data_IF_355009673657
#
_entry.id   IF_355009673657
#
_cell.length_a   1.000
_cell.length_b   1.000
_cell.length_c   1.000
_cell.angle_alpha   90.00
_cell.angle_beta   90.00
_cell.angle_gamma   90.00
#
_symmetry.space_group_name_H-M   'P 1'
#
loop_
_entity.id
_entity.type
_entity.pdbx_description
1 polymer ?
#
# COMPACT_ATOMS: atom_id res chain seq x y z
N UNK A 1 58.11 4.26 2.70
CA UNK A 1 58.19 6.05 3.50
C UNK A 1 57.08 6.28 3.18
N UNK A 2 56.45 6.41 4.47
CA UNK A 2 56.16 6.31 5.82
C UNK A 2 54.86 7.69 5.81
N UNK A 3 54.17 7.95 6.49
CA UNK A 3 53.88 8.08 7.35
C UNK A 3 52.18 7.56 7.95
N UNK A 4 51.68 6.60 9.13
CA UNK A 4 51.06 6.70 9.72
C UNK A 4 50.74 7.97 10.65
N UNK A 5 48.97 8.48 10.77
CA UNK A 5 49.07 9.22 11.76
C UNK A 5 47.84 8.91 12.30
N UNK A 6 47.64 7.78 13.57
CA UNK A 6 46.84 7.68 14.43
C UNK A 6 46.51 9.15 15.03
N UNK A 7 45.51 9.64 15.96
CA UNK A 7 44.80 10.35 17.38
C UNK A 7 43.74 10.26 16.80
N UNK A 8 42.66 9.80 18.03
CA UNK A 8 42.40 9.55 18.77
C UNK A 8 41.56 10.19 20.32
N UNK A 9 40.39 9.31 20.45
CA UNK A 9 39.85 9.47 21.47
C UNK A 9 39.10 11.08 21.43
N UNK A 10 37.33 11.14 22.24
CA UNK A 10 37.53 10.72 23.79
C UNK A 10 35.85 11.41 23.96
N UNK A 11 35.71 10.16 24.69
CA UNK A 11 34.35 10.16 25.50
C UNK A 11 33.87 11.05 26.34
N UNK A 12 32.92 11.63 26.10
CA UNK A 12 32.00 12.53 27.61
C UNK A 12 30.98 11.58 27.61
N UNK A 13 30.69 11.11 28.73
CA UNK A 13 28.95 10.81 29.59
C UNK A 13 28.88 11.93 30.33
N UNK A 14 27.40 12.52 30.20
CA UNK A 14 27.27 13.21 31.28
C UNK A 14 25.73 12.68 31.77
N UNK A 15 25.81 11.91 33.41
CA UNK A 15 24.63 11.72 33.57
C UNK A 15 23.86 12.65 33.88
N UNK A 16 22.83 13.01 34.27
CA UNK A 16 21.78 14.14 35.24
C UNK A 16 20.96 13.08 35.87
N UNK A 17 21.07 12.80 37.12
CA UNK A 17 19.89 12.42 37.98
C UNK A 17 19.17 13.14 38.96
N UNK A 18 18.04 13.61 38.56
CA UNK A 18 16.82 14.53 38.66
C UNK A 18 15.78 13.67 39.23
N UNK A 19 15.69 13.63 41.03
CA UNK A 19 14.57 13.29 41.86
C UNK A 19 13.63 14.65 41.83
N UNK A 20 12.94 14.25 42.09
CA UNK A 20 11.76 14.91 42.34
C UNK A 20 10.56 14.49 42.80
N UNK A 21 10.27 14.43 43.86
CA UNK A 21 8.97 13.67 45.16
C UNK A 21 8.11 14.91 45.07
N UNK A 22 7.01 14.54 44.84
CA UNK A 22 5.85 15.47 45.14
C UNK A 22 4.68 15.12 46.04
N UNK A 23 4.39 14.64 46.76
CA UNK A 23 3.20 13.89 47.65
C UNK A 23 2.10 14.75 48.09
N UNK A 24 0.86 15.27 47.47
CA UNK A 24 -0.30 15.69 48.10
C UNK A 24 -1.37 15.00 48.03
N UNK A 25 -1.50 14.48 49.30
CA UNK A 25 -3.12 13.78 49.65
C UNK A 25 -4.00 14.97 50.11
N UNK A 26 -4.69 14.76 49.90
CA UNK A 26 -6.38 15.38 49.55
C UNK A 26 -7.11 14.80 50.59
N UNK A 27 -7.56 14.86 51.68
CA UNK A 27 -8.82 13.96 52.32
C UNK A 27 -10.43 14.18 51.53
N UNK A 28 -10.80 12.44 52.40
CA UNK A 28 -12.25 12.51 51.96
C UNK A 28 -12.85 13.36 52.32
N UNK A 29 -14.13 13.56 51.53
CA UNK A 29 -16.03 14.19 52.72
C UNK A 29 -16.64 12.95 51.59
N UNK A 30 -17.20 12.52 52.63
CA UNK A 30 -18.27 11.79 52.48
C UNK A 30 -19.82 12.36 52.42
N UNK A 31 -20.59 12.36 51.72
CA UNK A 31 -21.99 12.52 51.59
C UNK A 31 -23.14 11.65 51.23
N UNK A 32 -23.55 10.98 51.82
CA UNK A 32 -24.75 10.02 52.14
C UNK A 32 -25.84 10.84 51.42
N UNK A 33 -26.77 10.34 50.51
CA UNK A 33 -28.16 10.53 50.66
C UNK A 33 -28.23 9.30 49.39
N UNK A 34 -28.89 8.47 50.24
CA UNK A 34 -29.81 7.83 49.40
C UNK A 34 -31.22 7.87 49.19
N UNK A 35 -32.10 8.33 48.10
CA UNK A 35 -33.34 7.25 47.96
C UNK A 35 -33.05 5.88 46.81
N UNK A 36 -34.09 4.81 47.39
CA UNK A 36 -34.36 3.46 47.02
C UNK A 36 -35.03 3.79 46.21
N UNK A 37 -34.81 3.68 44.64
CA UNK A 37 -35.61 3.39 43.46
C UNK A 37 -35.36 1.73 43.20
N UNK A 38 -36.31 0.88 43.00
CA UNK A 38 -36.47 -0.44 42.54
C UNK A 38 -35.40 -0.71 41.39
N UNK A 39 -35.31 -2.21 41.10
CA UNK A 39 -34.33 -2.48 39.90
C UNK A 39 -35.15 -2.73 38.57
N UNK A 40 -35.44 -1.81 37.44
CA UNK A 40 -35.92 -2.32 36.24
C UNK A 40 -34.80 -2.95 35.48
N UNK A 41 -35.16 -4.05 34.92
CA UNK A 41 -34.42 -4.60 34.08
C UNK A 41 -34.16 -4.31 32.88
N UNK A 42 -33.70 -3.21 32.31
CA UNK A 42 -33.19 -2.80 30.37
C UNK A 42 -32.68 -3.61 30.10
N UNK A 43 -33.34 -4.68 29.47
CA UNK A 43 -32.55 -5.79 28.58
C UNK A 43 -32.14 -5.05 27.50
N UNK A 44 -30.86 -4.45 27.94
CA UNK A 44 -30.15 -4.13 26.74
C UNK A 44 -29.83 -4.80 25.68
N UNK A 45 -30.51 -5.21 24.78
CA UNK A 45 -30.15 -6.35 23.62
C UNK A 45 -28.90 -5.82 22.74
N UNK A 46 -27.86 -6.30 23.06
CA UNK A 46 -26.49 -5.61 22.70
C UNK A 46 -26.50 -6.29 20.71
N UNK A 47 -27.48 -5.75 19.97
CA UNK A 47 -27.22 -6.07 18.76
C UNK A 47 -25.58 -5.43 18.47
N UNK A 48 -24.85 -6.49 18.20
CA UNK A 48 -23.34 -6.40 17.42
C UNK A 48 -23.44 -6.04 15.82
N UNK A 49 -23.71 -5.11 15.47
CA UNK A 49 -23.90 -4.93 14.17
C UNK A 49 -22.58 -4.73 13.82
N UNK A 50 -21.86 -6.10 13.43
CA UNK A 50 -20.82 -6.29 12.12
C UNK A 50 -21.00 -5.64 11.66
N UNK A 51 -20.28 -4.24 11.83
CA UNK A 51 -20.44 -3.47 10.12
C UNK A 51 -19.38 -4.23 9.24
N UNK A 52 -20.26 -4.87 8.45
CA UNK A 52 -19.96 -5.20 6.60
C UNK A 52 -19.55 -4.23 5.78
N UNK A 53 -18.01 -4.04 6.46
CA UNK A 53 -17.50 -2.65 4.96
C UNK A 53 -17.83 -3.27 3.80
N UNK A 54 -19.03 -2.75 3.67
CA UNK A 54 -19.38 -2.76 1.94
C UNK A 54 -17.87 -1.86 1.29
N UNK A 55 -16.80 -2.39 0.87
CA UNK A 55 -16.18 -1.51 -0.18
C UNK A 55 -17.09 -0.97 -0.83
N UNK A 56 -17.58 0.46 -1.02
CA UNK A 56 -18.36 0.87 -2.27
C UNK A 56 -17.50 0.95 -3.57
N UNK A 57 -17.93 -0.03 -4.20
CA UNK A 57 -17.11 -0.16 -5.57
C UNK A 57 -17.76 1.01 -6.50
N UNK A 58 -17.36 1.99 -7.23
CA UNK A 58 -17.27 3.28 -7.41
C UNK A 58 -17.48 1.98 -8.89
N UNK A 59 -18.67 2.44 -9.26
CA UNK A 59 -18.87 2.60 -10.89
C UNK A 59 -19.06 0.68 -11.57
N UNK A 60 -19.44 0.20 -12.09
CA UNK A 60 -19.53 -1.17 -11.92
C UNK A 60 -18.72 -2.11 -12.78
N UNK A 61 -17.07 -1.74 -11.73
CA UNK A 61 -15.89 -2.57 -12.03
C UNK A 61 -16.03 -3.74 -12.92
N UNK A 62 -16.17 -4.26 -13.77
CA UNK A 62 -16.33 -5.09 -15.21
C UNK A 62 -14.65 -5.69 -14.79
N UNK A 63 -14.42 -6.71 -14.05
CA UNK A 63 -13.21 -7.34 -14.07
C UNK A 63 -13.35 -9.08 -15.11
N UNK A 64 -12.25 -8.99 -15.84
CA UNK A 64 -12.01 -10.02 -16.28
C UNK A 64 -11.94 -11.29 -15.28
N UNK A 65 -12.50 -12.57 -16.14
CA UNK A 65 -12.84 -13.91 -15.25
C UNK A 65 -11.42 -14.26 -14.60
N UNK A 66 -10.53 -14.12 -15.76
CA UNK A 66 -9.02 -14.66 -14.72
C UNK A 66 -8.33 -13.52 -14.16
N UNK A 67 -8.99 -12.65 -13.65
CA UNK A 67 -8.60 -12.16 -12.48
C UNK A 67 -9.32 -12.51 -11.17
N UNK A 68 -10.52 -13.51 -11.09
CA UNK A 68 -11.74 -14.37 -10.39
C UNK A 68 -11.22 -15.37 -9.72
N UNK A 69 -9.58 -15.71 -9.31
CA UNK A 69 -9.31 -16.68 -9.33
C UNK A 69 -8.65 -16.73 -7.46
N UNK A 70 -8.47 -18.01 -6.97
CA UNK A 70 -7.57 -18.14 -5.78
C UNK A 70 -6.55 -17.23 -5.45
N UNK A 71 -5.95 -16.96 -4.17
CA UNK A 71 -4.58 -16.25 -4.37
C UNK A 71 -4.93 -14.70 -4.62
N UNK A 72 -3.12 -14.20 -4.81
CA UNK A 72 -3.18 -12.30 -5.09
C UNK A 72 -3.21 -12.72 -6.79
N UNK A 73 -3.98 -11.30 -7.11
CA UNK A 73 -3.78 -11.07 -8.50
C UNK A 73 -3.59 -9.81 -8.96
N UNK A 74 -3.08 -9.17 -9.76
CA UNK A 74 -3.09 -8.18 -10.15
C UNK A 74 -3.59 -7.96 -11.59
N UNK A 75 -4.71 -7.21 -11.52
CA UNK A 75 -5.45 -7.05 -12.93
C UNK A 75 -5.76 -5.77 -13.28
N UNK A 76 -5.31 -5.53 -14.34
CA UNK A 76 -5.08 -4.77 -15.07
C UNK A 76 -5.83 -4.30 -16.38
N UNK A 77 -6.99 -3.43 -16.42
CA UNK A 77 -7.71 -2.93 -17.74
C UNK A 77 -7.19 -1.72 -18.11
N UNK A 78 -7.01 -2.16 -19.50
CA UNK A 78 -6.19 -0.69 -19.99
C UNK A 78 -7.46 0.44 -20.52
N UNK A 79 -8.59 -0.39 -20.98
CA UNK A 79 -9.80 0.47 -21.41
C UNK A 79 -10.90 1.52 -19.85
N UNK A 80 -10.56 0.73 -18.93
CA UNK A 80 -10.40 2.02 -17.22
C UNK A 80 -9.39 2.74 -17.19
N UNK A 81 -8.45 2.24 -17.61
CA UNK A 81 -6.86 2.75 -17.07
C UNK A 81 -7.09 2.68 -15.48
N UNK A 82 -7.76 1.41 -15.70
CA UNK A 82 -6.92 0.70 -13.60
C UNK A 82 -6.41 -0.67 -13.30
N UNK A 83 -5.74 -0.56 -12.79
CA UNK A 83 -4.93 -1.46 -11.61
C UNK A 83 -5.79 -2.10 -10.77
N UNK A 84 -6.50 -3.30 -10.55
CA UNK A 84 -7.04 -3.59 -9.12
C UNK A 84 -6.47 -4.79 -8.66
N UNK A 85 -5.77 -4.90 -7.16
CA UNK A 85 -5.42 -5.71 -6.62
C UNK A 85 -6.36 -6.49 -6.17
N UNK A 86 -6.14 -7.82 -6.36
CA UNK A 86 -7.17 -8.78 -5.70
C UNK A 86 -6.68 -9.72 -4.89
N UNK A 87 -7.20 -10.17 -3.58
CA UNK A 87 -6.94 -11.39 -2.93
C UNK A 87 -8.51 -12.50 -2.78
N UNK A 88 -8.12 -13.83 -3.07
CA UNK A 88 -8.95 -14.24 -3.62
C UNK A 88 -10.39 -14.18 -4.29
N UNK A 89 -10.23 -13.53 -5.00
CA UNK A 89 -11.21 -13.32 -5.99
C UNK A 89 -11.95 -11.77 -5.80
N UNK A 90 -11.47 -10.96 -4.48
CA UNK A 90 -12.02 -10.05 -3.75
C UNK A 90 -10.82 -9.17 -3.80
N UNK A 91 -11.79 -7.78 -4.60
CA UNK A 91 -11.35 -6.09 -4.84
C UNK A 91 -10.71 -6.04 -3.26
N UNK A 92 -9.30 -5.25 -3.14
CA UNK A 92 -8.34 -4.74 -2.09
C UNK A 92 -7.95 -3.85 -2.29
N UNK A 93 -7.67 -2.97 -3.39
CA UNK A 93 -7.09 -2.39 -3.67
C UNK A 93 -7.26 -1.80 -5.38
N UNK A 94 -7.35 0.05 -5.44
CA UNK A 94 -7.64 0.52 -6.93
C UNK A 94 -6.32 1.45 -7.15
N UNK A 95 -6.27 1.01 -8.22
CA UNK A 95 -5.03 2.70 -8.27
C UNK A 95 -5.30 3.05 -10.08
N UNK A 96 -5.02 3.73 -10.25
CA UNK A 96 -4.95 4.56 -11.44
C UNK A 96 -3.51 4.28 -11.88
N UNK A 97 -3.86 3.38 -13.40
CA UNK A 97 -2.84 3.05 -14.56
C UNK A 97 -2.97 3.98 -15.59
N UNK A 98 -1.69 3.92 -16.71
CA UNK A 98 -1.20 4.70 -17.59
C UNK A 98 -0.29 3.20 -18.42
N UNK A 99 -0.28 3.28 -19.63
CA UNK A 99 0.23 2.71 -20.25
C UNK A 99 1.05 2.57 -21.68
N UNK A 100 1.66 1.59 -22.04
CA UNK A 100 2.69 1.95 -23.09
C UNK A 100 2.08 2.57 -24.70
N UNK A 101 2.66 2.97 -25.50
CA UNK A 101 2.38 3.90 -26.25
C UNK A 101 2.36 2.84 -27.36
N UNK A 102 1.58 3.65 -28.44
CA UNK A 102 1.10 2.20 -29.55
C UNK A 102 2.21 1.75 -29.99
N UNK A 103 3.03 2.56 -30.30
CA UNK A 103 4.74 1.51 -30.63
C UNK A 103 5.48 1.00 -29.86
N UNK A 104 5.21 1.02 -28.74
CA UNK A 104 5.67 -0.16 -27.42
C UNK A 104 4.59 -0.08 -26.34
N UNK A 105 3.52 -1.33 -27.01
CA UNK A 105 2.44 -1.13 -25.55
C UNK A 105 2.56 -2.54 -24.78
N UNK A 106 1.65 -1.67 -23.60
CA UNK A 106 1.80 -2.63 -22.53
C UNK A 106 1.04 -4.28 -23.18
N UNK A 107 1.61 -5.53 -23.18
CA UNK A 107 1.57 -6.92 -23.77
C UNK A 107 0.01 -7.20 -22.51
N UNK A 108 -1.10 -7.68 -23.80
CA UNK A 108 -2.02 -8.13 -23.01
C UNK A 108 -1.64 -9.97 -22.92
N UNK A 109 -2.60 -10.61 -21.86
CA UNK A 109 -2.01 -11.67 -21.55
C UNK A 109 -2.51 -12.01 -19.85
N UNK A 110 -1.69 -13.33 -19.80
CA UNK A 110 -2.14 -13.63 -18.47
C UNK A 110 -0.58 -14.16 -18.08
N UNK A 111 0.04 -13.26 -17.02
CA UNK A 111 1.65 -13.30 -16.32
C UNK A 111 1.73 -13.73 -15.27
N UNK A 112 2.79 -13.63 -14.69
CA UNK A 112 2.80 -14.30 -13.27
C UNK A 112 4.34 -12.80 -12.91
N UNK A 113 4.16 -12.20 -11.24
CA UNK A 113 5.42 -11.24 -11.28
C UNK A 113 6.96 -12.30 -11.00
N UNK A 114 7.56 -12.14 -12.08
CA UNK A 114 8.83 -12.85 -11.84
C UNK A 114 10.17 -12.22 -11.14
N UNK A 115 10.08 -10.88 -10.53
CA UNK A 115 11.11 -10.06 -9.86
C UNK A 115 10.19 -9.08 -9.62
N UNK A 116 10.74 -8.45 -8.47
CA UNK A 116 10.61 -7.02 -7.60
C UNK A 116 11.73 -6.68 -7.51
N UNK A 117 11.83 -5.26 -7.88
CA UNK A 117 12.74 -4.42 -7.22
C UNK A 117 12.32 -3.02 -6.60
N UNK A 118 12.90 -2.54 -5.28
CA UNK A 118 11.91 -1.62 -4.86
C UNK A 118 12.53 -0.39 -5.18
N UNK A 119 14.00 -0.09 -5.47
CA UNK A 119 14.37 1.16 -6.10
C UNK A 119 15.02 0.59 -7.45
N UNK A 120 14.19 0.10 -8.20
CA UNK A 120 14.49 -0.06 -9.91
C UNK A 120 15.20 1.35 -10.76
N UNK A 121 15.70 1.08 -11.55
CA UNK A 121 16.12 2.23 -12.32
C UNK A 121 15.96 1.40 -14.05
N UNK A 122 15.81 1.79 -14.67
CA UNK A 122 15.43 0.95 -15.74
C UNK A 122 17.04 1.50 -16.42
N UNK A 123 17.87 0.11 -16.73
CA UNK A 123 18.97 0.08 -17.84
C UNK A 123 18.90 0.82 -19.19
N UNK A 124 18.30 0.76 -19.55
CA UNK A 124 17.55 1.38 -21.07
C UNK A 124 16.64 2.72 -21.06
N UNK A 125 16.33 2.59 -20.63
CA UNK A 125 15.64 4.36 -20.62
C UNK A 125 16.09 5.30 -19.66
N UNK A 126 16.95 4.64 -18.55
CA UNK A 126 18.00 5.41 -17.30
C UNK A 126 16.55 6.32 -16.54
N UNK A 127 15.44 5.84 -16.40
CA UNK A 127 14.59 6.31 -15.52
C UNK A 127 13.89 5.42 -14.13
N UNK A 128 13.79 6.28 -12.98
CA UNK A 128 13.68 5.43 -12.24
C UNK A 128 12.11 4.60 -12.17
N UNK A 129 12.01 3.83 -11.75
CA UNK A 129 10.84 2.64 -11.87
C UNK A 129 10.66 1.89 -10.04
N UNK A 130 10.39 2.70 -9.18
CA UNK A 130 9.96 2.73 -7.72
C UNK A 130 9.26 1.48 -7.25
N UNK A 131 9.31 0.16 -6.35
CA UNK A 131 8.36 -0.86 -7.10
C UNK A 131 7.86 -1.42 -7.69
N UNK A 132 8.83 -1.62 -8.96
CA UNK A 132 9.17 -2.60 -9.76
C UNK A 132 8.40 -3.69 -9.18
N UNK A 133 7.82 -4.26 -10.10
CA UNK A 133 7.15 -5.55 -9.99
C UNK A 133 7.12 -5.87 -11.54
N UNK A 134 7.86 -7.11 -12.08
CA UNK A 134 8.21 -7.49 -13.51
C UNK A 134 7.48 -8.60 -14.12
N UNK A 135 6.82 -8.55 -14.71
CA UNK A 135 5.67 -9.85 -15.43
C UNK A 135 5.62 -9.98 -17.00
N UNK A 136 6.41 -9.04 -17.74
CA UNK A 136 7.05 -9.75 -19.21
C UNK A 136 7.62 -8.93 -19.86
N UNK A 137 8.81 -9.54 -20.05
CA UNK A 137 9.60 -9.04 -21.18
C UNK A 137 10.31 -7.31 -20.63
N UNK A 138 10.48 -7.81 -19.75
CA UNK A 138 10.82 -6.27 -18.74
C UNK A 138 10.03 -5.20 -18.54
N UNK A 139 8.89 -5.40 -19.14
CA UNK A 139 7.63 -4.80 -18.50
C UNK A 139 7.24 -4.95 -16.90
N UNK A 140 6.86 -4.09 -16.42
CA UNK A 140 6.52 -3.66 -15.07
C UNK A 140 5.67 -3.03 -14.62
N UNK A 141 4.81 -3.34 -13.43
CA UNK A 141 3.91 -2.53 -12.92
C UNK A 141 4.93 -1.83 -11.72
N UNK A 142 4.90 -0.16 -11.85
CA UNK A 142 5.62 0.42 -11.07
C UNK A 142 5.19 2.23 -11.04
N UNK A 143 5.93 2.28 -9.83
CA UNK A 143 5.46 3.76 -9.16
C UNK A 143 6.08 4.95 -10.59
N UNK A 144 5.20 5.85 -11.09
CA UNK A 144 5.61 6.89 -11.90
C UNK A 144 5.87 8.35 -11.70
N UNK A 145 6.85 9.13 -11.98
CA UNK A 145 7.04 10.54 -11.38
C UNK A 145 6.23 11.34 -12.64
N UNK A 146 6.57 10.77 -13.63
CA UNK A 146 6.06 11.39 -14.86
C UNK A 146 4.09 11.42 -15.07
N UNK A 147 3.90 9.87 -14.66
CA UNK A 147 2.04 9.76 -14.41
C UNK A 147 1.56 10.73 -13.41
N UNK A 148 2.50 11.09 -12.09
CA UNK A 148 1.75 11.83 -11.23
C UNK A 148 1.72 13.14 -11.47
N UNK A 149 2.92 13.52 -12.40
CA UNK A 149 2.93 15.35 -12.75
C UNK A 149 1.98 15.30 -13.68
N UNK A 150 1.81 14.46 -15.26
CA UNK A 150 1.28 14.91 -16.21
C UNK A 150 -0.13 14.15 -16.62
N UNK A 151 -0.28 13.30 -15.95
CA UNK A 151 -1.42 12.65 -15.68
C UNK A 151 -1.81 11.83 -16.91
N UNK A 152 -2.69 11.45 -17.63
CA UNK A 152 -2.71 10.65 -18.89
C UNK A 152 -2.31 11.58 -20.00
N UNK A 153 -1.60 12.67 -20.00
CA UNK A 153 -0.83 13.28 -21.14
C UNK A 153 0.50 12.86 -21.62
N UNK A 154 0.82 11.44 -22.16
CA UNK A 154 1.78 10.63 -22.41
C UNK A 154 1.59 9.46 -22.12
N UNK A 155 2.64 8.83 -21.79
CA UNK A 155 2.55 7.19 -22.32
C UNK A 155 3.99 6.54 -21.58
N UNK A 156 3.88 4.93 -21.46
CA UNK A 156 5.09 4.54 -21.38
C UNK A 156 5.99 3.87 -22.05
N UNK A 157 6.99 3.29 -21.87
CA UNK A 157 7.53 2.24 -22.99
C UNK A 157 6.66 0.82 -22.32
N UNK A 158 5.71 0.13 -22.47
CA UNK A 158 4.91 -1.05 -22.23
C UNK A 158 5.08 -1.26 -20.50
N UNK A 159 5.18 -0.74 -19.99
CA UNK A 159 5.21 -0.87 -18.50
C UNK A 159 3.79 -0.26 -18.15
N UNK A 160 3.41 -0.86 -16.91
CA UNK A 160 1.57 -0.23 -16.18
C UNK A 160 2.36 0.72 -14.96
N UNK A 161 2.47 2.28 -15.75
CA UNK A 161 3.04 3.06 -14.75
C UNK A 161 1.63 3.47 -13.67
N UNK A 162 1.91 3.54 -12.07
CA UNK A 162 0.98 3.95 -11.16
C UNK A 162 1.32 5.22 -10.34
N UNK A 163 0.55 6.23 -10.29
CA UNK A 163 0.53 7.58 -10.18
C UNK A 163 0.30 7.76 -8.54
N UNK A 164 -0.21 6.73 -7.99
CA UNK A 164 -0.43 6.91 -6.79
C UNK A 164 0.91 6.47 -6.04
N UNK A 165 1.64 6.64 -5.36
CA UNK A 165 3.35 5.72 -4.35
C UNK A 165 2.78 5.43 -3.55
N UNK A 166 2.24 5.99 -3.03
CA UNK A 166 1.80 4.71 -1.89
C UNK A 166 0.40 3.73 -2.11
N UNK A 167 -0.17 3.89 -2.83
CA UNK A 167 -1.15 2.30 -2.77
C UNK A 167 0.09 1.69 -3.89
N UNK A 168 1.04 2.02 -4.93
CA UNK A 168 1.87 0.66 -4.97
C UNK A 168 2.65 0.45 -4.17
N UNK A 169 3.70 0.96 -3.44
CA UNK A 169 4.04 0.79 -2.19
C UNK A 169 3.76 -0.58 -1.24
N UNK A 170 1.92 0.28 -1.16
CA UNK A 170 1.76 -0.94 -0.16
C UNK A 170 0.97 -2.30 -1.53
N UNK A 171 0.77 -2.26 -2.42
CA UNK A 171 0.43 -3.42 -3.25
C UNK A 171 2.29 -4.51 -3.25
N UNK A 172 3.33 -3.33 -3.44
CA UNK A 172 4.18 -4.19 -3.54
C UNK A 172 4.47 -4.75 -2.49
N UNK A 173 4.27 -4.37 -1.36
CA UNK A 173 4.47 -4.91 -0.22
C UNK A 173 3.91 -6.64 0.05
N UNK A 174 2.84 -6.95 -0.70
CA UNK A 174 1.97 -8.00 -0.29
C UNK A 174 1.89 -9.06 -1.60
N UNK A 175 2.30 -7.95 -2.73
CA UNK A 175 2.67 -8.92 -3.94
C UNK A 175 3.91 -10.09 -3.96
N UNK A 176 3.83 -11.16 -3.97
CA UNK A 176 5.01 -12.05 -4.01
C UNK A 176 5.85 -12.70 -5.06
N UNK A 177 6.54 -12.84 -5.62
CA UNK A 177 6.76 -13.85 -7.37
C UNK A 177 6.14 -14.67 -7.74
N UNK A 178 5.65 -14.87 -8.42
CA UNK A 178 4.94 -15.90 -8.75
C UNK A 178 3.13 -15.68 -8.82
N UNK A 179 3.53 -14.76 -8.21
CA UNK A 179 1.78 -13.76 -8.49
C UNK A 179 0.92 -13.31 -9.13
N UNK A 180 -0.34 -13.47 -9.96
CA UNK A 180 -0.42 -13.92 -11.12
C UNK A 180 -0.78 -12.36 -11.87
N UNK A 181 -0.87 -11.87 -12.75
CA UNK A 181 -0.97 -10.65 -13.64
C UNK A 181 -1.58 -10.77 -14.59
N UNK A 182 -3.11 -9.91 -14.72
CA UNK A 182 -3.64 -10.09 -16.23
C UNK A 182 -3.85 -8.47 -16.64
N UNK A 183 -3.48 -8.86 -17.69
CA UNK A 183 -3.36 -7.55 -18.71
C UNK A 183 -4.55 -7.80 -19.79
N UNK A 184 -5.41 -6.56 -19.81
CA UNK A 184 -6.41 -6.82 -20.88
C UNK A 184 -7.16 -5.68 -21.01
N UNK A 185 -7.70 -5.56 -22.33
CA UNK A 185 -8.79 -4.44 -22.68
C UNK A 185 -10.32 -4.64 -22.28
N UNK A 186 -10.53 -4.40 -21.12
CA UNK A 186 -11.80 -4.69 -21.30
C UNK A 186 -13.57 -4.00 -21.39
#
# INVERSE_FOLDING_TARGET
>A
MGILRKLGATITAAAFVGIGALTATTTAEAVTVAPKVAPQAVVVAQTTAVASSSAVVPGKLRLDKRCLTKGRVLCVNKRTRKLVYLVNGKVVQIADARFGAARTPTRNGTFKVYRKSKNHVSTLYKSPMPYAMFFSGGQAVHYSADFKARGYNGASHGCVNIRDKTKIAWIFARIKIGDKVVVYNG
#
